data_IF_147254123207
#
_entry.id   IF_147254123207
#
_cell.length_a   1.000
_cell.length_b   1.000
_cell.length_c   1.000
_cell.angle_alpha   90.00
_cell.angle_beta   90.00
_cell.angle_gamma   90.00
#
_symmetry.space_group_name_H-M   'P 1'
#
loop_
_entity.id
_entity.type
_entity.pdbx_description
1 polymer ?
#
# COMPACT_ATOMS: atom_id res chain seq x y z
N UNK A 1 -7.33 -18.42 -0.42
CA UNK A 1 -7.77 -19.65 0.46
C UNK A 1 -8.04 -19.66 1.35
N UNK A 2 -9.70 -20.00 2.00
CA UNK A 2 -10.16 -20.39 2.94
C UNK A 2 -9.94 -21.39 3.58
N UNK A 3 -9.96 -21.33 4.77
CA UNK A 3 -9.42 -22.24 6.18
C UNK A 3 -10.64 -23.53 6.41
N UNK A 4 -10.50 -24.43 5.99
CA UNK A 4 -11.80 -25.36 6.27
C UNK A 4 -11.52 -26.16 7.58
N UNK A 5 -10.98 -25.85 8.65
CA UNK A 5 -10.68 -25.80 10.08
C UNK A 5 -10.45 -26.89 10.38
N UNK A 6 -10.03 -27.99 9.09
CA UNK A 6 -9.15 -29.49 9.35
C UNK A 6 -8.01 -29.81 8.97
N UNK A 7 -7.25 -28.20 8.65
CA UNK A 7 -5.79 -28.44 8.21
C UNK A 7 -5.77 -28.37 6.65
N UNK A 8 -6.90 -28.39 6.27
CA UNK A 8 -6.97 -27.84 4.55
C UNK A 8 -7.60 -26.74 4.03
N UNK A 9 -7.43 -26.20 2.80
CA UNK A 9 -8.00 -24.98 2.44
C UNK A 9 -8.46 -25.18 0.98
N UNK A 10 -9.40 -24.15 0.94
CA UNK A 10 -10.13 -24.47 -0.40
C UNK A 10 -9.65 -23.39 -1.00
N UNK A 11 -9.37 -23.39 -2.66
CA UNK A 11 -9.33 -21.79 -3.61
C UNK A 11 -10.77 -21.04 -3.69
N UNK A 12 -10.88 -19.94 -3.40
CA UNK A 12 -11.79 -19.16 -3.44
C UNK A 12 -11.94 -17.73 -3.78
N UNK A 13 -10.57 -17.33 -4.55
CA UNK A 13 -10.32 -16.11 -4.83
C UNK A 13 -11.53 -15.07 -5.43
N UNK A 14 -12.06 -15.81 -6.65
CA UNK A 14 -13.04 -15.86 -7.22
C UNK A 14 -14.50 -15.68 -6.93
N UNK A 15 -14.31 -16.08 -5.89
CA UNK A 15 -15.81 -16.27 -5.17
C UNK A 15 -15.76 -14.85 -4.24
N UNK A 16 -14.85 -14.49 -3.76
CA UNK A 16 -14.76 -13.20 -2.84
C UNK A 16 -14.31 -11.89 -3.61
N UNK A 17 -14.29 -11.96 -4.85
CA UNK A 17 -13.51 -11.01 -5.84
C UNK A 17 -12.31 -10.43 -6.05
N UNK A 18 -11.35 -11.53 -5.18
CA UNK A 18 -10.09 -11.14 -4.88
C UNK A 18 -9.28 -12.05 -6.10
N UNK A 19 -9.37 -12.14 -6.82
CA UNK A 19 -8.59 -12.88 -8.26
C UNK A 19 -8.49 -12.25 -8.96
N UNK A 20 -7.38 -11.40 -8.30
CA UNK A 20 -6.50 -10.23 -9.15
C UNK A 20 -5.45 -11.03 -10.05
N UNK A 21 -5.30 -10.45 -11.09
CA UNK A 21 -4.37 -11.27 -11.98
C UNK A 21 -3.23 -9.94 -12.49
N UNK A 22 -3.12 -9.08 -11.50
CA UNK A 22 -2.12 -8.57 -11.59
C UNK A 22 -0.55 -9.29 -11.14
N UNK A 23 0.69 -8.58 -10.24
CA UNK A 23 2.12 -8.86 -9.75
C UNK A 23 1.81 -8.79 -8.37
N UNK A 24 1.07 -9.01 -7.85
CA UNK A 24 1.10 -9.06 -6.11
C UNK A 24 1.76 -9.78 -5.52
N UNK A 25 2.26 -8.58 -4.51
CA UNK A 25 3.64 -8.59 -3.63
C UNK A 25 2.98 -9.14 -2.30
N UNK A 26 2.18 -7.99 -1.84
CA UNK A 26 1.94 -8.22 -0.68
C UNK A 26 0.07 -7.73 -0.76
N UNK A 27 -0.50 -8.07 0.39
CA UNK A 27 -1.87 -7.56 0.79
C UNK A 27 -1.84 -7.07 2.53
N UNK A 28 -2.47 -5.72 2.50
CA UNK A 28 -2.88 -5.88 4.14
C UNK A 28 -4.49 -5.86 4.19
N UNK A 29 -5.00 -6.32 5.10
CA UNK A 29 -6.37 -5.91 5.49
C UNK A 29 -6.76 -5.39 6.83
N UNK A 30 -7.69 -4.56 7.05
CA UNK A 30 -8.05 -3.77 8.01
C UNK A 30 -9.04 -3.27 7.83
N UNK A 31 -9.96 -2.69 8.41
CA UNK A 31 -10.96 -2.17 8.72
C UNK A 31 -10.58 -0.14 8.13
N UNK A 32 -11.04 0.50 7.18
CA UNK A 32 -10.48 1.45 6.91
C UNK A 32 -11.41 2.60 7.52
N UNK A 33 -13.22 2.14 7.30
CA UNK A 33 -13.92 2.99 6.96
C UNK A 33 -14.53 3.06 8.52
N UNK A 34 -14.36 1.70 9.35
CA UNK A 34 -14.85 1.34 10.75
C UNK A 34 -16.50 0.88 10.50
N UNK A 35 -16.39 0.43 9.56
CA UNK A 35 -18.18 -0.71 9.45
C UNK A 35 -18.16 -1.98 9.80
N UNK A 36 -16.79 -2.26 10.58
CA UNK A 36 -16.92 -3.70 11.22
C UNK A 36 -16.15 -4.97 10.45
N UNK A 37 -15.72 -4.80 8.98
CA UNK A 37 -15.33 -6.01 8.30
C UNK A 37 -13.70 -5.36 7.80
N UNK A 38 -13.66 -6.96 7.31
CA UNK A 38 -11.93 -5.77 7.04
C UNK A 38 -11.77 -5.83 5.69
N UNK A 39 -11.07 -4.60 4.93
CA UNK A 39 -10.97 -4.37 3.52
C UNK A 39 -10.10 -4.81 3.57
N UNK A 40 -9.04 -4.96 1.62
CA UNK A 40 -7.57 -5.50 1.67
C UNK A 40 -7.23 -4.18 0.33
N UNK A 41 -6.09 -3.73 1.03
CA UNK A 41 -5.28 -3.09 0.26
C UNK A 41 -4.19 -4.14 -0.20
N UNK A 42 -4.33 -4.22 -1.66
CA UNK A 42 -3.63 -4.83 -2.43
C UNK A 42 -2.36 -4.54 -3.58
N UNK A 43 -1.07 -4.47 -2.92
CA UNK A 43 0.10 -3.93 -3.49
C UNK A 43 0.24 -4.83 -4.88
N UNK A 44 0.62 -4.37 -5.60
CA UNK A 44 1.07 -5.02 -7.36
C UNK A 44 2.75 -4.63 -7.49
N UNK A 45 3.18 -5.14 -7.85
CA UNK A 45 4.42 -4.50 -8.97
C UNK A 45 4.06 -4.94 -10.12
N UNK A 46 5.45 -3.53 -10.79
CA UNK A 46 5.30 -4.01 -12.62
C UNK A 46 6.38 -4.77 -12.66
N UNK A 47 6.46 -5.46 -14.22
CA UNK A 47 7.69 -5.93 -14.63
C UNK A 47 8.14 -5.09 -16.11
N UNK A 48 7.74 -3.59 -16.09
CA UNK A 48 7.65 -2.85 -17.07
C UNK A 48 9.43 -2.62 -16.56
N UNK A 49 10.42 -3.11 -17.63
CA UNK A 49 11.17 -2.70 -17.90
C UNK A 49 11.77 -1.08 -18.01
N UNK A 50 12.12 -0.18 -17.51
CA UNK A 50 12.24 1.18 -17.37
C UNK A 50 13.74 1.11 -18.04
N UNK A 51 13.06 1.22 -19.53
CA UNK A 51 14.58 2.01 -20.29
C UNK A 51 13.87 2.04 -21.74
N UNK A 52 14.25 2.75 -22.86
CA UNK A 52 13.73 3.08 -23.74
C UNK A 52 12.41 3.50 -24.11
N UNK A 53 12.36 5.02 -24.33
CA UNK A 53 10.90 5.52 -24.86
C UNK A 53 9.73 6.12 -23.84
N UNK A 54 10.27 5.62 -22.50
CA UNK A 54 8.63 5.87 -21.49
C UNK A 54 9.17 7.07 -21.10
N UNK A 55 8.55 8.13 -20.93
CA UNK A 55 8.38 9.06 -19.80
C UNK A 55 7.61 8.76 -18.54
N UNK A 56 8.64 7.69 -17.61
CA UNK A 56 7.90 7.35 -16.30
C UNK A 56 7.52 8.24 -15.15
N UNK A 57 7.54 9.31 -15.45
CA UNK A 57 6.49 10.31 -15.11
C UNK A 57 5.07 11.14 -15.55
N UNK A 58 5.54 11.18 -16.77
CA UNK A 58 4.22 11.11 -17.47
C UNK A 58 3.38 10.14 -18.23
N UNK A 59 3.85 8.94 -18.36
CA UNK A 59 2.78 7.77 -18.94
C UNK A 59 2.43 7.07 -17.99
N UNK A 60 2.89 6.79 -16.62
CA UNK A 60 2.98 5.65 -15.56
C UNK A 60 2.43 6.34 -14.61
N UNK A 61 2.58 7.28 -14.07
CA UNK A 61 1.67 8.21 -12.98
C UNK A 61 0.14 8.34 -13.16
N UNK A 62 -0.60 7.54 -14.25
CA UNK A 62 -2.16 8.03 -14.50
C UNK A 62 -2.61 6.91 -13.55
N UNK A 63 -3.97 7.61 -13.26
CA UNK A 63 -4.85 6.81 -12.32
C UNK A 63 -5.68 5.56 -13.48
N UNK A 64 -6.37 4.34 -12.49
CA UNK A 64 -7.04 3.80 -13.44
C UNK A 64 -6.60 2.89 -14.00
N UNK A 65 -5.55 2.50 -13.46
CA UNK A 65 -4.38 1.19 -14.18
C UNK A 65 -4.99 -0.17 -13.58
N UNK A 66 -5.53 -0.99 -14.31
CA UNK A 66 -6.14 -2.59 -14.13
C UNK A 66 -4.88 -3.24 -13.22
N UNK A 67 -3.57 -2.81 -13.47
CA UNK A 67 -2.27 -3.68 -13.18
C UNK A 67 -1.30 -3.22 -12.07
N UNK A 68 -1.95 -1.96 -11.52
CA UNK A 68 -1.56 -1.21 -10.17
C UNK A 68 -2.33 -1.34 -8.98
N UNK A 69 -1.61 -0.74 -8.23
CA UNK A 69 -2.17 -1.24 -6.79
C UNK A 69 -3.98 -1.05 -6.52
N UNK A 70 -3.94 -1.76 -5.54
CA UNK A 70 -5.50 -1.91 -5.59
C UNK A 70 -6.39 -1.57 -4.10
N UNK A 71 -7.72 -0.79 -3.96
CA UNK A 71 -8.15 -1.00 -2.61
C UNK A 71 -9.30 -1.57 -2.68
N UNK A 72 -9.27 -2.42 -1.85
CA UNK A 72 -10.76 -3.99 -2.41
C UNK A 72 -11.60 -3.73 -0.98
N UNK A 73 -12.52 -2.75 -0.95
CA UNK A 73 -13.71 -2.62 -0.57
C UNK A 73 -14.50 -3.77 -0.20
N UNK A 74 -14.73 -4.42 1.42
CA UNK A 74 -15.61 -5.39 1.44
C UNK A 74 -16.89 -5.50 1.28
N UNK A 75 -17.77 -6.27 0.96
CA UNK A 75 -19.39 -5.54 1.28
C UNK A 75 -19.85 -6.76 0.97
N UNK A 76 -19.80 -7.23 2.59
CA UNK A 76 -20.57 -8.23 3.15
C UNK A 76 -19.96 -9.85 2.53
N UNK A 77 -18.51 -9.86 2.91
CA UNK A 77 -17.52 -10.69 1.98
C UNK A 77 -17.57 -11.14 0.40
N UNK A 78 -18.26 -9.82 0.10
CA UNK A 78 -17.48 -9.71 -1.28
C UNK A 78 -16.56 -8.69 -1.37
N UNK A 79 -15.11 -8.49 -1.74
CA UNK A 79 -14.49 -7.42 -2.42
C UNK A 79 -14.41 -6.68 -3.76
N UNK A 80 -14.82 -5.60 -3.23
CA UNK A 80 -15.01 -4.75 -4.79
C UNK A 80 -13.88 -3.49 -4.79
N UNK A 81 -13.43 -3.57 -6.13
CA UNK A 81 -12.64 -2.55 -6.24
C UNK A 81 -12.93 -1.41 -6.55
N UNK A 82 -12.34 -0.55 -5.19
CA UNK A 82 -12.87 0.87 -5.16
C UNK A 82 -11.85 1.97 -5.08
N UNK A 83 -10.59 1.65 -5.77
CA UNK A 83 -9.45 2.24 -5.87
C UNK A 83 -9.43 3.45 -6.29
N UNK A 84 -10.22 4.09 -7.15
CA UNK A 84 -10.22 5.69 -7.46
C UNK A 84 -11.22 6.28 -6.83
N UNK A 85 -12.30 5.54 -6.09
CA UNK A 85 -13.17 5.84 -4.87
C UNK A 85 -12.37 6.53 -3.89
N UNK A 86 -11.45 5.55 -3.35
CA UNK A 86 -11.27 6.02 -1.76
C UNK A 86 -10.02 7.06 -2.40
N UNK A 87 -9.22 6.87 -3.43
CA UNK A 87 -8.30 8.37 -4.18
C UNK A 87 -6.58 7.74 -3.53
N UNK A 88 -6.66 6.39 -3.95
CA UNK A 88 -5.00 5.64 -4.45
C UNK A 88 -4.51 5.92 -5.49
N UNK A 89 -3.29 5.62 -5.58
CA UNK A 89 -2.70 5.83 -7.02
C UNK A 89 -2.74 4.38 -7.18
N UNK A 90 -3.10 4.41 -8.53
CA UNK A 90 -3.16 2.74 -9.21
C UNK A 90 -2.58 2.45 -10.53
N UNK A 91 -1.48 3.92 -10.56
CA UNK A 91 -0.33 3.45 -11.62
C UNK A 91 0.55 2.60 -11.72
N UNK A 92 1.08 1.83 -13.09
CA UNK A 92 2.04 1.04 -12.78
C UNK A 92 3.10 1.24 -12.35
N UNK A 93 3.78 2.91 -12.27
CA UNK A 93 4.90 3.11 -11.97
C UNK A 93 5.39 2.25 -10.86
N UNK A 94 4.50 2.18 -9.73
CA UNK A 94 5.02 1.37 -8.49
C UNK A 94 5.60 0.10 -8.58
N UNK A 95 6.92 0.02 -7.64
CA UNK A 95 7.48 -0.95 -7.28
C UNK A 95 7.47 -1.46 -5.97
N UNK A 96 6.16 -1.84 -6.05
CA UNK A 96 5.55 -1.91 -3.75
C UNK A 96 6.20 -3.49 -3.48
N UNK A 97 7.20 -3.22 -2.46
CA UNK A 97 7.53 -4.25 -1.20
C UNK A 97 6.94 -4.45 -0.38
N UNK A 98 6.77 -3.29 -0.02
CA UNK A 98 5.65 -3.69 1.71
C UNK A 98 4.41 -2.51 1.92
N UNK A 99 3.89 -2.98 2.43
CA UNK A 99 2.35 -2.39 2.87
C UNK A 99 2.25 -2.36 4.70
N UNK A 100 2.16 -1.06 5.18
CA UNK A 100 2.28 -0.98 6.56
C UNK A 100 0.58 -0.51 7.18
N UNK A 101 0.33 -0.28 8.13
CA UNK A 101 -0.71 -0.10 8.44
C UNK A 101 -0.84 0.09 9.99
N UNK A 102 -1.35 1.80 9.99
CA UNK A 102 -0.95 2.30 11.52
C UNK A 102 -1.86 3.40 11.49
N UNK A 103 -2.19 4.18 12.71
CA UNK A 103 -2.84 5.34 13.12
C UNK A 103 -1.57 6.23 13.45
N UNK A 104 -1.04 6.67 12.40
CA UNK A 104 0.02 7.30 12.35
C UNK A 104 -0.10 9.07 13.07
N UNK A 105 -1.50 9.34 13.11
CA UNK A 105 -1.59 10.87 13.45
C UNK A 105 -2.90 10.43 14.92
N UNK A 106 -2.89 10.02 15.36
CA UNK A 106 -3.30 9.37 16.37
C UNK A 106 -4.95 9.75 16.48
N UNK A 107 -5.35 10.06 15.26
CA UNK A 107 -7.06 10.01 15.15
C UNK A 107 -7.86 9.53 14.95
N UNK A 108 -7.68 8.02 15.69
CA UNK A 108 -8.12 6.63 15.84
C UNK A 108 -8.53 6.28 14.26
N UNK A 109 -7.66 6.01 13.13
CA UNK A 109 -8.49 5.80 12.12
C UNK A 109 -6.94 5.37 11.60
N UNK A 110 -6.99 4.53 10.84
CA UNK A 110 -5.82 3.60 10.07
C UNK A 110 -4.80 4.41 8.80
N UNK A 111 -4.08 4.75 8.68
CA UNK A 111 -3.31 5.06 7.57
C UNK A 111 -2.16 4.10 7.43
N UNK A 112 -1.96 4.54 5.80
CA UNK A 112 -0.85 3.18 5.08
C UNK A 112 0.11 4.14 4.79
N UNK A 113 1.42 3.06 4.82
CA UNK A 113 2.56 3.51 4.68
C UNK A 113 2.76 2.51 3.28
N UNK A 114 3.39 2.54 2.22
CA UNK A 114 3.60 1.63 1.08
C UNK A 114 5.21 2.08 0.39
N UNK A 115 5.81 1.12 0.56
CA UNK A 115 7.41 0.85 0.32
C UNK A 115 7.35 0.54 -0.90
N UNK A 116 8.14 1.63 -1.54
CA UNK A 116 8.05 1.23 -3.07
C UNK A 116 9.74 1.17 -3.36
N UNK A 117 10.40 0.15 -4.24
CA UNK A 117 11.76 0.35 -4.40
C UNK A 117 11.81 1.44 -6.53
N UNK A 118 12.99 1.51 -6.75
CA UNK A 118 13.45 1.79 -7.55
C UNK A 118 13.08 3.34 -7.74
N UNK A 119 11.79 3.97 -8.73
CA UNK A 119 11.70 5.35 -9.16
C UNK A 119 10.76 6.05 -8.91
N UNK A 120 9.71 5.05 -8.73
CA UNK A 120 8.98 5.78 -7.57
C UNK A 120 8.88 5.60 -5.83
N UNK A 121 8.35 7.34 -6.22
CA UNK A 121 8.86 7.04 -4.00
C UNK A 121 7.77 6.55 -3.56
N UNK A 122 8.08 6.24 -2.21
CA UNK A 122 7.08 5.67 -1.31
C UNK A 122 5.79 6.51 -0.88
N UNK A 123 4.63 5.94 -0.58
CA UNK A 123 3.42 6.46 -0.07
C UNK A 123 2.88 6.72 0.89
N UNK A 124 2.39 7.89 1.74
CA UNK A 124 1.87 7.80 2.71
C UNK A 124 0.48 8.08 2.49
N UNK A 125 -0.50 6.93 2.95
CA UNK A 125 -2.07 7.92 2.64
C UNK A 125 -2.51 7.70 4.17
N UNK A 126 -2.99 9.15 4.00
CA UNK A 126 -3.43 9.83 5.67
C UNK A 126 -5.36 9.34 5.36
N UNK A 127 -5.95 8.75 6.50
CA UNK A 127 -7.29 8.57 6.31
C UNK A 127 -7.82 10.05 6.71
N UNK A 128 -8.94 10.16 5.48
CA UNK A 128 -9.71 11.45 5.67
C UNK A 128 -10.82 11.36 6.67
N UNK A 129 -11.28 9.84 7.27
CA UNK A 129 -12.48 9.93 8.07
C UNK A 129 -13.97 9.87 7.44
N UNK A 130 -14.13 10.11 6.48
CA UNK A 130 -14.59 9.80 4.84
C UNK A 130 -15.02 8.95 4.08
N UNK A 131 -14.35 7.38 3.91
CA UNK A 131 -13.94 6.67 3.65
C UNK A 131 -13.10 7.22 1.98
N UNK A 132 -12.22 8.16 2.57
CA UNK A 132 -11.10 8.22 1.21
C UNK A 132 -9.82 8.49 1.83
N UNK A 133 -8.61 8.18 1.15
CA UNK A 133 -7.31 8.79 1.65
C UNK A 133 -6.70 9.78 0.77
N UNK A 134 -5.62 10.67 1.45
CA UNK A 134 -4.86 11.78 1.09
C UNK A 134 -3.89 10.98 0.89
N UNK A 135 -2.81 10.93 0.17
CA UNK A 135 -1.14 10.83 0.02
C UNK A 135 -0.79 11.87 0.21
N UNK A 136 0.19 11.89 1.13
CA UNK A 136 0.38 12.91 2.48
C UNK A 136 2.25 12.49 2.46
N UNK A 137 2.85 12.01 2.01
CA UNK A 137 4.38 12.07 2.16
C UNK A 137 5.16 12.67 1.94
N UNK A 138 4.80 14.19 1.47
CA UNK A 138 5.88 14.65 1.33
C UNK A 138 5.62 16.02 2.41
N UNK A 139 4.05 15.94 3.12
CA UNK A 139 4.02 16.80 3.89
C UNK A 139 4.08 16.53 5.57
N UNK A 140 4.56 15.09 5.66
CA UNK A 140 4.61 14.66 6.72
C UNK A 140 6.32 14.14 6.98
N UNK A 141 7.14 13.80 6.04
CA UNK A 141 8.76 13.01 5.66
C UNK A 141 9.35 14.12 5.08
N UNK A 142 10.19 14.70 5.79
CA UNK A 142 11.45 15.74 4.89
C UNK A 142 12.58 15.16 4.27
N UNK A 143 12.79 13.97 4.34
CA UNK A 143 13.49 13.07 3.46
C UNK A 143 12.60 11.73 3.21
N UNK A 144 13.08 11.09 2.30
CA UNK A 144 12.43 10.15 1.60
C UNK A 144 13.39 8.67 0.91
N UNK A 145 12.84 7.63 1.27
CA UNK A 145 13.75 7.04 0.56
C UNK A 145 13.77 6.26 -0.61
N UNK A 146 14.59 5.68 -1.48
CA UNK A 146 14.67 5.55 -2.74
C UNK A 146 14.78 4.33 -3.40
N UNK A 147 14.83 3.09 -2.48
CA UNK A 147 14.82 1.92 -2.54
C UNK A 147 14.50 1.07 -1.20
N UNK A 148 13.05 1.57 -1.20
CA UNK A 148 12.22 0.98 0.24
C UNK A 148 11.67 -0.47 -0.06
N UNK A 149 12.56 -1.35 0.61
CA UNK A 149 12.54 -2.51 0.65
C UNK A 149 11.41 -2.88 1.99
N UNK A 150 10.79 -2.55 2.40
CA UNK A 150 9.70 -2.70 3.56
C UNK A 150 10.01 -1.68 4.96
N UNK A 151 8.60 -1.40 5.47
CA UNK A 151 8.41 -0.47 6.35
C UNK A 151 7.59 -1.19 7.51
N UNK A 152 8.00 -0.68 9.01
CA UNK A 152 7.23 -1.02 9.96
C UNK A 152 6.91 0.34 10.70
N UNK A 153 6.15 -0.10 11.96
CA UNK A 153 5.25 1.58 12.18
C UNK A 153 5.28 0.98 13.88
N UNK A 154 6.04 1.76 14.63
CA UNK A 154 6.08 1.36 16.16
C UNK A 154 6.61 2.87 16.87
N UNK A 155 5.70 3.10 18.39
CA UNK A 155 6.46 3.93 18.82
C UNK A 155 7.49 3.05 19.52
N UNK A 156 8.82 3.49 19.07
CA UNK A 156 10.05 3.34 19.69
C UNK A 156 10.98 3.10 20.81
N UNK A 157 10.39 5.27 20.73
CA UNK A 157 10.99 5.56 21.65
C UNK A 157 10.28 5.98 23.65
N UNK A 158 8.79 5.35 23.34
CA UNK A 158 8.03 5.05 24.31
C UNK A 158 7.76 6.37 24.54
N UNK A 159 7.36 7.87 23.35
CA UNK A 159 6.39 9.42 23.41
C UNK A 159 5.22 8.80 23.72
N UNK A 160 4.43 7.70 22.89
CA UNK A 160 3.49 7.47 22.91
C UNK A 160 2.75 7.83 20.33
N UNK A 161 4.15 8.21 19.96
CA UNK A 161 3.66 8.70 18.68
C UNK A 161 4.39 7.55 17.78
N UNK A 162 3.87 7.02 16.85
CA UNK A 162 4.35 5.88 16.21
C UNK A 162 5.31 6.50 14.91
N UNK A 163 6.47 5.79 14.94
CA UNK A 163 7.86 6.05 14.16
C UNK A 163 7.64 5.16 12.79
N UNK A 164 7.92 5.81 11.80
CA UNK A 164 8.20 4.85 10.65
C UNK A 164 9.02 4.46 10.55
N UNK A 165 9.89 2.91 10.33
CA UNK A 165 11.02 2.81 10.48
C UNK A 165 11.26 1.87 8.91
N UNK A 166 12.00 2.46 8.12
CA UNK A 166 12.52 2.00 6.58
C UNK A 166 13.70 0.96 6.16
N UNK A 167 13.35 0.25 5.83
CA UNK A 167 14.42 -0.56 5.42
C UNK A 167 14.87 -0.53 3.93
N UNK A 168 16.08 -0.27 3.71
CA UNK A 168 16.49 -0.17 2.21
C UNK A 168 17.44 -0.78 2.23
N UNK A 169 17.97 -0.99 0.42
CA UNK A 169 18.82 -1.62 -0.12
C UNK A 169 19.88 -0.67 -0.79
N UNK A 170 20.37 0.94 0.01
CA UNK A 170 21.43 1.41 -0.49
C UNK A 170 22.79 0.85 -0.32
N UNK A 171 23.74 1.39 -1.65
CA UNK A 171 25.13 1.16 -1.26
C UNK A 171 25.59 2.18 -0.60
N UNK A 172 26.09 1.93 0.38
CA UNK A 172 27.03 2.66 1.10
C UNK A 172 27.22 4.25 1.47
N UNK A 173 26.38 4.71 1.03
CA UNK A 173 26.13 6.24 1.02
C UNK A 173 25.08 6.94 1.58
N UNK A 174 23.73 6.56 2.00
CA UNK A 174 22.50 7.03 2.61
C UNK A 174 22.09 6.48 4.21
N UNK A 175 22.47 7.32 4.81
CA UNK A 175 22.29 7.47 5.93
C UNK A 175 21.06 7.76 6.15
N UNK A 176 19.55 7.18 6.17
CA UNK A 176 18.38 7.94 6.57
C UNK A 176 18.24 7.82 7.80
N UNK A 177 18.33 8.88 8.48
CA UNK A 177 18.01 8.54 9.71
C UNK A 177 16.77 9.72 9.98
N UNK A 178 15.61 8.71 10.47
CA UNK A 178 14.06 9.56 10.96
C UNK A 178 14.24 9.51 12.15
#
# INVERSE_FOLDING_TARGET
FINNGDLTFTEKAKEYGLDNEGLSTHAAFFDYDKDGDLDCYLLNNTIRSIGIGIDLVKDLRLRGSDKGNKFLRNDDGKFVDVSDEVGIYTSEIGFGLGVTIGDLNLDGWQDMYISNDFFEKDYLYINNQDGTFKESLEEYLSEISMGSMGADMADINNDSYPEIFVSEMLPELSLIHI
#
